data_IF_848340053805
#
_entry.id   IF_848340053805
#
_cell.length_a   1.000
_cell.length_b   1.000
_cell.length_c   1.000
_cell.angle_alpha   90.00
_cell.angle_beta   90.00
_cell.angle_gamma   90.00
#
_symmetry.space_group_name_H-M   'P 1'
#
loop_
_entity.id
_entity.type
_entity.pdbx_description
1 polymer ?
#
# COMPACT_ATOMS: atom_id res chain seq x y z
N UNK A 1 -11.04 12.04 -19.67
CA UNK A 1 -11.93 11.00 -18.40
C UNK A 1 -10.79 11.48 -17.20
N UNK A 2 -11.61 11.61 -16.36
CA UNK A 2 -10.14 11.83 -14.81
C UNK A 2 -10.05 10.41 -14.17
N UNK A 3 -9.33 9.47 -13.53
CA UNK A 3 -9.32 8.63 -12.74
C UNK A 3 -8.40 8.69 -11.98
N UNK A 4 -8.80 8.45 -10.76
CA UNK A 4 -7.62 8.40 -9.31
C UNK A 4 -6.85 7.09 -9.34
N UNK A 5 -5.80 6.87 -9.86
CA UNK A 5 -5.14 5.00 -8.83
C UNK A 5 -4.03 5.88 -8.25
N UNK A 6 -4.35 4.67 -7.37
CA UNK A 6 -3.40 3.93 -6.18
C UNK A 6 -3.20 2.39 -6.15
N UNK A 7 -2.02 1.86 -5.33
CA UNK A 7 -1.75 0.41 -5.48
C UNK A 7 -1.19 0.44 -4.23
N UNK A 8 -0.50 -1.05 -3.70
CA UNK A 8 -0.29 -0.99 -2.72
C UNK A 8 -0.16 -0.22 -1.77
N UNK A 9 -0.97 -0.59 -0.89
CA UNK A 9 -1.21 0.32 0.71
C UNK A 9 -0.67 -0.76 1.36
N UNK A 10 -1.30 -2.01 1.63
CA UNK A 10 -1.03 -2.95 1.86
C UNK A 10 -1.42 -2.55 3.75
N UNK A 11 -2.29 -2.48 3.68
CA UNK A 11 -3.98 -2.10 4.83
C UNK A 11 -3.36 -3.73 5.72
N UNK A 12 -2.92 -3.27 7.03
CA UNK A 12 -2.69 -4.22 8.17
C UNK A 12 -0.91 -5.08 7.98
N UNK A 13 -0.28 -4.53 7.33
CA UNK A 13 0.90 -4.62 7.23
C UNK A 13 1.52 -4.20 8.59
N UNK A 14 2.69 -5.68 9.15
CA UNK A 14 2.99 -4.96 10.63
C UNK A 14 4.60 -4.32 10.49
N UNK A 15 4.23 -3.39 11.04
CA UNK A 15 5.52 -2.43 11.29
C UNK A 15 6.39 -2.59 12.32
N UNK A 16 7.88 -2.70 12.54
CA UNK A 16 8.95 -3.01 13.23
C UNK A 16 8.24 -1.88 14.88
N UNK A 17 8.04 -0.62 14.25
CA UNK A 17 8.20 0.43 14.73
C UNK A 17 6.68 1.39 15.04
N UNK A 18 6.20 2.04 15.93
CA UNK A 18 4.65 2.84 15.95
C UNK A 18 3.61 1.57 15.30
N UNK A 19 3.77 0.98 15.06
CA UNK A 19 2.79 -0.22 14.90
C UNK A 19 1.21 0.12 14.58
N UNK A 20 0.81 0.06 15.90
CA UNK A 20 -0.77 0.75 15.91
C UNK A 20 -0.78 2.23 14.50
N UNK A 21 0.10 3.04 15.22
CA UNK A 21 -0.33 4.42 14.49
C UNK A 21 0.38 4.08 12.93
N UNK A 22 1.14 3.61 12.42
CA UNK A 22 1.11 3.36 11.21
C UNK A 22 0.14 2.29 10.39
N UNK A 23 -0.32 1.22 10.79
CA UNK A 23 -1.80 0.70 10.46
C UNK A 23 -3.03 1.68 10.71
N UNK A 24 -2.75 2.72 11.36
CA UNK A 24 -3.70 3.61 11.33
C UNK A 24 -3.90 4.51 10.53
N UNK A 25 -2.37 4.74 9.73
CA UNK A 25 -1.84 6.11 9.22
C UNK A 25 -2.10 5.00 8.16
N UNK A 26 -2.36 4.04 7.57
CA UNK A 26 -2.61 2.93 6.16
C UNK A 26 -4.26 3.41 5.67
N UNK A 27 -4.76 3.85 6.70
CA UNK A 27 -6.40 3.93 6.71
C UNK A 27 -6.67 5.19 6.60
N UNK A 28 -6.05 6.06 7.44
CA UNK A 28 -6.08 7.39 7.14
C UNK A 28 -5.73 7.51 5.79
N UNK A 29 -4.72 7.39 4.94
CA UNK A 29 -3.90 7.45 4.03
C UNK A 29 -5.09 6.69 2.69
N UNK A 30 -5.86 5.88 3.24
CA UNK A 30 -6.98 5.55 2.21
C UNK A 30 -8.17 6.49 1.94
N UNK A 31 -8.77 7.02 2.97
CA UNK A 31 -9.43 8.14 3.68
C UNK A 31 -8.96 9.10 2.78
N UNK A 32 -7.94 9.59 2.97
CA UNK A 32 -7.30 10.97 1.98
C UNK A 32 -7.60 10.83 0.47
N UNK A 33 -7.59 9.54 0.39
CA UNK A 33 -7.43 9.42 -1.57
C UNK A 33 -8.67 9.27 -1.85
N UNK A 34 -9.41 9.11 -1.02
CA UNK A 34 -10.96 8.64 -1.21
C UNK A 34 -11.26 10.04 -1.40
N UNK A 35 -11.36 10.94 -0.38
CA UNK A 35 -11.48 12.26 -0.67
C UNK A 35 -11.38 13.17 -1.51
N UNK A 36 -9.87 13.11 -1.88
CA UNK A 36 -8.84 13.69 -3.15
C UNK A 36 -9.56 13.40 -4.39
N UNK A 37 -10.32 12.51 -4.42
CA UNK A 37 -10.91 11.69 -5.85
C UNK A 37 -12.21 12.38 -5.80
N UNK A 38 -12.90 12.83 -4.78
CA UNK A 38 -13.93 13.63 -4.94
C UNK A 38 -13.69 15.15 -4.98
N UNK A 39 -12.37 15.01 -4.58
CA UNK A 39 -12.34 17.29 -4.77
C UNK A 39 -11.49 17.56 -5.95
N UNK A 40 -11.23 16.31 -6.36
CA UNK A 40 -10.39 16.49 -7.89
C UNK A 40 -11.41 16.28 -9.05
N UNK A 41 -12.87 15.46 -8.36
CA UNK A 41 -14.15 15.48 -9.47
C UNK A 41 -13.86 14.61 -10.12
N UNK A 42 -12.89 13.63 -9.75
CA UNK A 42 -12.86 12.31 -10.90
C UNK A 42 -14.00 11.67 -11.32
N UNK A 43 -13.85 11.24 -12.19
CA UNK A 43 -15.00 9.96 -12.35
C UNK A 43 -15.06 8.59 -12.14
N UNK A 44 -14.17 7.99 -11.23
CA UNK A 44 -13.48 6.79 -10.66
C UNK A 44 -12.03 7.08 -10.22
N UNK A 45 -12.50 5.79 -8.78
CA UNK A 45 -11.16 5.35 -8.32
C UNK A 45 -11.15 3.86 -8.64
N UNK A 46 -9.70 3.89 -9.40
CA UNK A 46 -8.60 2.72 -9.18
C UNK A 46 -7.72 2.19 -8.37
N UNK A 47 -7.74 1.05 -8.18
CA UNK A 47 -7.34 0.45 -6.89
C UNK A 47 -6.57 -0.62 -7.38
N UNK A 48 -5.25 -0.55 -7.91
CA UNK A 48 -4.18 -1.73 -8.62
C UNK A 48 -3.43 -2.59 -8.24
N UNK A 49 -4.16 -3.11 -6.83
CA UNK A 49 -3.94 -4.66 -6.12
C UNK A 49 -2.75 -4.08 -5.06
N UNK A 50 -2.81 -5.04 -3.49
CA UNK A 50 -2.38 -5.13 -2.82
C UNK A 50 -2.87 -4.08 -1.67
N UNK A 51 -4.11 -4.00 -1.55
CA UNK A 51 -4.96 -2.99 -0.70
C UNK A 51 -4.16 -3.79 0.83
N UNK A 52 -4.49 -4.72 0.63
CA UNK A 52 -4.45 -5.35 2.34
C UNK A 52 -3.32 -6.55 1.87
N UNK A 53 -3.31 -6.95 3.23
CA UNK A 53 -2.59 -8.17 3.62
C UNK A 53 -3.26 -9.51 3.71
N UNK A 54 -3.45 -10.06 3.33
CA UNK A 54 -4.42 -11.14 3.20
C UNK A 54 -4.43 -12.65 4.36
N UNK A 55 -3.45 -12.36 4.40
CA UNK A 55 -2.99 -13.47 6.29
C UNK A 55 -2.95 -12.62 7.58
N UNK A 56 -3.70 -11.08 7.46
CA UNK A 56 -3.58 -10.28 8.59
C UNK A 56 -5.01 -9.63 8.58
N UNK A 57 -5.78 -9.51 7.66
CA UNK A 57 -6.80 -8.97 7.39
C UNK A 57 -8.04 -9.30 8.65
N UNK A 58 -8.26 -8.66 9.37
CA UNK A 58 -9.17 -8.81 10.70
C UNK A 58 -11.01 -8.43 9.96
N UNK A 59 -11.96 -9.06 10.49
CA UNK A 59 -13.42 -8.11 10.26
C UNK A 59 -13.59 -6.89 10.52
N UNK A 60 -12.64 -6.45 11.27
CA UNK A 60 -12.73 -4.76 11.48
C UNK A 60 -12.04 -3.94 9.90
N UNK A 61 -10.86 -4.52 8.85
CA UNK A 61 -10.84 -4.53 7.94
C UNK A 61 -11.79 -4.48 6.41
N UNK A 62 -12.07 -5.35 6.59
CA UNK A 62 -13.72 -5.63 5.90
C UNK A 62 -14.56 -4.43 5.96
N UNK A 63 -15.30 -4.20 7.58
CA UNK A 63 -16.09 -3.09 7.66
C UNK A 63 -15.53 -1.65 7.50
N UNK A 64 -13.97 -1.60 7.69
CA UNK A 64 -13.46 -0.41 7.49
C UNK A 64 -13.49 -0.34 5.49
N UNK A 65 -13.34 -0.74 4.74
CA UNK A 65 -12.84 -1.10 2.95
C UNK A 65 -14.79 -0.66 2.72
N UNK A 66 -15.54 -1.58 3.40
CA UNK A 66 -16.82 -1.27 2.82
C UNK A 66 -17.26 0.23 3.24
N UNK A 67 -17.04 1.05 4.68
CA UNK A 67 -17.38 1.89 4.74
C UNK A 67 -16.25 3.18 3.71
N UNK A 68 -14.90 2.99 3.73
CA UNK A 68 -14.50 3.85 3.06
C UNK A 68 -14.89 4.06 1.28
N UNK A 69 -15.20 3.21 0.83
CA UNK A 69 -15.56 3.15 -0.59
C UNK A 69 -17.10 2.89 -0.87
N UNK A 70 -17.87 3.31 0.52
CA UNK A 70 -19.43 3.90 0.31
C UNK A 70 -19.12 5.36 0.00
N UNK A 71 -18.69 5.86 -1.33
CA UNK A 71 -18.90 7.15 -1.93
C UNK A 71 -19.23 7.47 -2.85
N UNK A 72 -19.76 8.26 -3.66
CA UNK A 72 -20.61 9.07 -4.94
C UNK A 72 -20.17 7.94 -6.42
N UNK A 73 -18.88 8.12 -6.36
CA UNK A 73 -17.87 7.62 -6.96
C UNK A 73 -17.79 5.83 -7.36
N UNK A 74 -17.95 5.55 -8.79
CA UNK A 74 -17.22 4.44 -8.97
C UNK A 74 -15.96 4.09 -8.39
N UNK A 75 -15.99 2.63 -8.10
CA UNK A 75 -14.40 1.90 -7.86
C UNK A 75 -14.32 0.79 -7.75
N UNK A 76 -13.15 1.00 -8.93
CA UNK A 76 -12.55 -0.53 -9.16
C UNK A 76 -11.21 -0.78 -8.73
N UNK A 77 -11.53 -2.30 -8.21
CA UNK A 77 -10.91 -3.11 -7.17
C UNK A 77 -9.81 -4.28 -8.22
N UNK A 78 -8.73 -4.55 -8.71
CA UNK A 78 -8.04 -5.41 -8.79
C UNK A 78 -7.49 -6.11 -7.61
N UNK A 79 -7.59 -7.56 -7.11
CA UNK A 79 -6.74 -8.09 -6.39
C UNK A 79 -5.62 -8.34 -6.41
N UNK A 80 -4.52 -8.01 -6.12
CA UNK A 80 -3.16 -8.28 -6.23
C UNK A 80 -2.37 -9.86 -5.79
N UNK A 81 -1.14 -9.96 -5.44
CA UNK A 81 -0.58 -11.11 -4.81
C UNK A 81 -0.73 -11.29 -3.25
N UNK A 82 -0.73 -10.23 -2.44
CA UNK A 82 -0.45 -10.22 -1.48
C UNK A 82 -2.20 -10.22 -0.71
N UNK A 83 -3.42 -9.52 -1.60
CA UNK A 83 -4.55 -9.84 -0.97
C UNK A 83 -5.40 -10.52 -2.00
N UNK A 84 -5.01 -11.87 -2.65
CA UNK A 84 -5.33 -12.44 -3.85
C UNK A 84 -6.85 -12.57 -3.50
N UNK A 85 -7.59 -13.12 -4.59
CA UNK A 85 -8.75 -13.09 -4.65
C UNK A 85 -9.21 -14.62 -4.34
N UNK A 86 -9.63 -14.89 -3.56
CA UNK A 86 -10.89 -16.31 -2.78
C UNK A 86 -11.34 -16.61 -2.24
N UNK A 87 -12.23 -17.64 -2.04
CA UNK A 87 -13.55 -17.63 -0.80
C UNK A 87 -13.23 -17.30 0.51
N UNK A 88 -11.80 -17.12 1.09
CA UNK A 88 -11.53 -16.02 2.38
C UNK A 88 -10.71 -14.92 2.10
N UNK A 89 -10.96 -14.42 0.73
CA UNK A 89 -10.11 -12.70 0.63
C UNK A 89 -11.38 -11.93 1.35
N UNK A 90 -11.19 -10.20 1.50
CA UNK A 90 -12.07 -9.52 2.02
C UNK A 90 -12.82 -9.37 1.11
N UNK A 91 -12.35 -9.61 0.02
CA UNK A 91 -13.28 -8.90 -1.56
C UNK A 91 -14.44 -9.64 -1.23
N UNK A 92 -14.73 -11.25 -1.11
CA UNK A 92 -15.82 -11.96 -1.14
C UNK A 92 -16.19 -12.00 0.04
N UNK A 93 -16.22 -11.67 1.68
CA UNK A 93 -16.30 -11.21 2.89
C UNK A 93 -17.36 -9.80 3.03
N UNK A 94 -16.82 -8.86 2.03
CA UNK A 94 -17.76 -7.70 2.41
C UNK A 94 -18.91 -7.52 1.43
N UNK A 95 -19.70 -6.78 1.78
CA UNK A 95 -21.01 -6.76 1.12
C UNK A 95 -20.90 -5.36 0.44
N UNK A 96 -20.22 -5.16 -0.91
CA UNK A 96 -19.69 -3.89 -1.43
C UNK A 96 -21.25 -3.30 -1.79
N UNK A 97 -20.77 -2.31 -1.97
CA UNK A 97 -21.99 -1.13 -2.38
C UNK A 97 -22.00 -1.15 -3.45
N UNK A 98 -22.90 -0.87 -4.66
CA UNK A 98 -22.85 -0.75 -5.75
C UNK A 98 -22.13 -0.25 -6.92
N UNK A 99 -21.64 1.00 -6.45
CA UNK A 99 -20.62 1.73 -6.71
C UNK A 99 -19.53 0.89 -6.94
N UNK A 100 -19.03 0.08 -5.86
CA UNK A 100 -17.58 -1.07 -6.19
C UNK A 100 -17.69 -2.19 -7.33
N UNK A 101 -17.07 -2.25 -8.29
CA UNK A 101 -16.47 -3.40 -8.79
C UNK A 101 -15.16 -4.34 -8.72
N UNK A 102 -15.04 -5.33 -8.24
CA UNK A 102 -14.16 -5.82 -7.89
C UNK A 102 -14.12 -6.83 -9.00
N UNK A 103 -12.74 -6.52 -9.73
CA UNK A 103 -12.61 -7.88 -10.80
C UNK A 103 -12.23 -9.05 -9.90
N UNK A 104 -12.59 -10.41 -10.71
CA UNK A 104 -12.39 -11.61 -9.76
C UNK A 104 -12.01 -12.57 -10.72
N UNK A 105 -11.71 -12.48 -11.98
CA UNK A 105 -11.55 -13.43 -12.89
C UNK A 105 -9.57 -13.76 -12.82
N UNK A 106 -9.18 -14.84 -13.58
CA UNK A 106 -7.50 -14.38 -13.69
C UNK A 106 -7.23 -14.20 -15.37
N UNK A 107 -8.06 -13.61 -15.89
CA UNK A 107 -8.15 -13.26 -17.37
C UNK A 107 -8.43 -12.29 -17.18
N UNK A 108 -8.03 -10.86 -18.07
CA UNK A 108 -8.79 -9.93 -18.25
C UNK A 108 -10.52 -9.76 -18.85
N UNK A 109 -11.25 -9.00 -18.23
CA UNK A 109 -12.41 -9.62 -18.52
C UNK A 109 -12.91 -7.12 -18.21
N UNK A 110 -13.14 -6.94 -19.41
CA UNK A 110 -14.31 -5.45 -20.03
C UNK A 110 -15.22 -5.20 -19.12
N UNK A 111 -15.32 -4.03 -18.33
CA UNK A 111 -16.08 -2.80 -18.04
C UNK A 111 -16.04 -1.63 -18.63
N UNK A 112 -17.58 -1.06 -19.20
CA UNK A 112 -17.32 0.10 -19.78
C UNK A 112 -17.45 1.17 -18.82
N UNK A 113 -16.31 1.90 -19.02
CA UNK A 113 -16.36 3.58 -17.87
C UNK A 113 -17.18 4.46 -18.44
N UNK A 114 -17.03 4.76 -19.93
CA UNK A 114 -17.71 5.98 -20.67
C UNK A 114 -18.49 5.33 -21.96
N UNK A 115 -18.85 5.87 -22.62
CA UNK A 115 -19.34 5.32 -23.97
C UNK A 115 -17.63 5.68 -24.64
N UNK A 116 -17.30 4.60 -25.24
CA UNK A 116 -16.01 4.28 -26.05
C UNK A 116 -14.87 3.72 -25.66
N UNK A 117 -14.79 3.66 -23.84
CA UNK A 117 -13.61 3.98 -22.74
C UNK A 117 -13.80 2.41 -21.92
N UNK A 118 -13.47 1.76 -22.20
CA UNK A 118 -13.03 0.24 -21.53
C UNK A 118 -11.61 0.01 -20.83
N UNK A 119 -12.19 -0.02 -19.54
CA UNK A 119 -11.38 -0.94 -18.67
C UNK A 119 -10.91 -1.99 -18.37
N UNK A 120 -10.49 -3.00 -18.65
CA UNK A 120 -9.82 -4.41 -18.79
C UNK A 120 -8.85 -4.29 -17.51
N UNK A 121 -9.96 -5.69 -16.53
CA UNK A 121 -9.29 -5.74 -15.34
C UNK A 121 -9.17 -7.08 -15.49
N UNK A 122 -8.06 -7.34 -14.65
CA UNK A 122 -7.85 -9.13 -14.08
C UNK A 122 -7.49 -9.23 -12.35
N UNK A 123 -7.77 -10.14 -12.06
CA UNK A 123 -7.32 -10.52 -10.60
C UNK A 123 -6.60 -11.72 -10.58
N UNK A 124 -5.17 -11.53 -9.84
CA UNK A 124 -4.94 -12.27 -8.97
C UNK A 124 -5.71 -13.22 -8.03
N UNK A 125 -6.02 -14.68 -8.78
CA UNK A 125 -6.80 -16.06 -8.09
C UNK A 125 -5.43 -17.03 -7.14
N UNK A 126 -6.05 -16.83 -5.77
CA UNK A 126 -5.31 -17.87 -5.63
C UNK A 126 -4.17 -17.50 -4.83
N UNK A 127 -3.84 -18.26 -3.91
CA UNK A 127 -1.76 -17.65 -3.38
C UNK A 127 -0.88 -18.24 -4.53
N UNK A 128 0.03 -17.31 -4.90
CA UNK A 128 1.19 -17.16 -5.75
C UNK A 128 2.11 -16.09 -5.62
N UNK A 129 3.23 -16.38 -6.96
CA UNK A 129 3.59 -15.00 -7.70
C UNK A 129 3.09 -14.26 -7.98
N UNK A 130 3.22 -12.61 -8.13
CA UNK A 130 2.73 -12.20 -9.19
C UNK A 130 3.04 -12.66 -10.60
N UNK A 131 1.74 -12.03 -11.68
CA UNK A 131 1.79 -12.78 -12.55
C UNK A 131 1.62 -11.53 -13.94
N UNK A 132 2.34 -11.70 -15.17
CA UNK A 132 1.81 -11.17 -16.21
C UNK A 132 0.95 -11.27 -16.81
N UNK A 133 -0.32 -10.66 -16.42
CA UNK A 133 -1.53 -10.48 -16.92
C UNK A 133 -1.72 -9.79 -18.39
N UNK A 134 -0.67 -9.35 -19.13
CA UNK A 134 -0.89 -8.20 -20.25
C UNK A 134 -0.01 -9.66 -21.34
N UNK A 135 0.20 -10.81 -20.96
CA UNK A 135 0.91 -11.65 -21.65
C UNK A 135 0.34 -12.60 -22.54
N UNK A 136 0.14 -12.38 -23.90
CA UNK A 136 -0.37 -13.15 -24.71
C UNK A 136 -1.86 -12.05 -25.14
N UNK A 137 -2.25 -11.28 -24.20
CA UNK A 137 -3.54 -10.52 -23.93
C UNK A 137 -3.40 -9.22 -25.57
N UNK A 138 -4.89 -9.20 -26.28
CA UNK A 138 -4.64 -8.50 -26.99
C UNK A 138 -6.47 -8.02 -27.13
N UNK A 139 -6.40 -6.79 -27.11
CA UNK A 139 -7.59 -5.92 -27.29
C UNK A 139 -8.39 -6.40 -28.46
N UNK A 140 -9.58 -6.75 -28.35
CA UNK A 140 -10.79 -6.98 -29.15
C UNK A 140 -12.15 -6.09 -29.97
N UNK A 141 -11.29 -5.07 -29.39
CA UNK A 141 -12.79 -3.67 -29.71
C UNK A 141 -12.59 -2.78 -30.22
N UNK A 142 -12.67 -2.13 -30.23
CA UNK A 142 -12.48 -0.32 -31.07
C UNK A 142 -12.58 0.58 -29.56
N UNK A 143 -12.32 1.94 -29.49
CA UNK A 143 -12.52 3.01 -28.33
C UNK A 143 -10.56 3.23 -27.95
N UNK A 144 -10.88 3.64 -26.81
CA UNK A 144 -9.84 3.53 -26.11
C UNK A 144 -10.23 2.27 -24.86
N UNK A 145 -8.92 1.85 -24.59
CA UNK A 145 -8.90 0.37 -23.85
C UNK A 145 -7.99 0.57 -22.77
N UNK A 146 -8.03 0.52 -21.70
CA UNK A 146 -7.19 0.58 -20.75
C UNK A 146 -7.10 -0.54 -19.70
N UNK A 147 -6.12 -0.76 -19.34
CA UNK A 147 -5.96 -2.07 -18.47
C UNK A 147 -5.72 -1.21 -16.57
N UNK A 148 -6.03 -2.36 -15.72
CA UNK A 148 -5.81 -2.43 -14.45
C UNK A 148 -5.46 -3.36 -13.79
N UNK A 149 -4.04 -3.77 -13.18
CA UNK A 149 -3.46 -5.42 -13.06
C UNK A 149 -2.92 -4.77 -11.85
N UNK A 150 -2.20 -5.54 -11.56
CA UNK A 150 -1.45 -5.71 -10.31
C UNK A 150 -0.03 -6.86 -11.15
N UNK A 151 0.40 -6.34 -11.36
CA UNK A 151 2.27 -7.43 -11.99
C UNK A 151 2.90 -6.45 -12.70
N UNK A 152 3.76 -6.73 -13.94
CA UNK A 152 4.83 -6.62 -14.68
C UNK A 152 3.69 -5.77 -15.70
N UNK A 153 5.12 -4.46 -16.31
CA UNK A 153 4.46 -4.23 -17.99
C UNK A 153 5.36 -4.57 -18.83
N UNK A 154 4.92 -5.33 -19.80
CA UNK A 154 5.15 -5.89 -20.94
C UNK A 154 6.12 -4.51 -21.62
N UNK A 155 7.56 -5.19 -22.29
CA UNK A 155 7.83 -3.94 -22.91
C UNK A 155 7.94 -2.91 -23.65
N UNK A 156 6.79 -3.36 -24.56
CA UNK A 156 6.15 -2.71 -25.53
C UNK A 156 4.24 -2.87 -24.84
N UNK A 157 3.58 -2.46 -24.04
CA UNK A 157 2.03 -2.16 -23.98
C UNK A 157 1.32 -2.44 -25.15
N UNK A 158 1.65 -1.55 -26.31
CA UNK A 158 0.89 -0.79 -27.32
C UNK A 158 0.70 -2.30 -28.53
N UNK A 159 1.72 -3.38 -27.96
CA UNK A 159 1.77 -4.74 -28.65
C UNK A 159 0.21 -5.54 -28.68
N UNK A 160 -0.08 -5.16 -27.12
CA UNK A 160 -1.73 -5.54 -26.97
C UNK A 160 -2.62 -5.12 -27.20
N UNK A 161 -2.59 -3.95 -27.91
CA UNK A 161 -3.23 -3.02 -28.58
C UNK A 161 -4.03 -2.19 -27.18
N UNK A 162 -3.65 -1.88 -26.04
CA UNK A 162 -4.01 -0.89 -24.68
C UNK A 162 -3.31 0.30 -25.68
N UNK A 163 -4.40 1.09 -25.17
CA UNK A 163 -3.77 2.62 -24.98
C UNK A 163 -3.12 2.73 -23.72
N UNK A 164 -3.19 2.44 -22.27
CA UNK A 164 -2.95 2.38 -21.33
C UNK A 164 -2.87 1.36 -20.27
N UNK A 165 -1.65 1.31 -19.34
CA UNK A 165 -1.72 -0.02 -18.35
C UNK A 165 -1.59 0.93 -17.15
N UNK A 166 -2.77 0.63 -16.27
CA UNK A 166 -2.67 1.16 -14.51
C UNK A 166 -1.82 -0.11 -13.74
N UNK A 167 -0.70 -0.12 -12.72
CA UNK A 167 -0.49 -1.29 -12.33
C UNK A 167 0.17 -1.21 -11.15
N UNK A 168 -0.07 -2.24 -10.24
CA UNK A 168 0.38 -2.47 -8.93
C UNK A 168 1.59 -3.10 -8.93
N UNK A 169 1.98 -3.78 -7.72
CA UNK A 169 3.27 -4.68 -7.37
C UNK A 169 4.34 -3.93 -7.09
N UNK A 170 4.84 -2.54 -7.80
CA UNK A 170 6.45 -2.28 -7.94
C UNK A 170 6.16 -0.69 -6.94
N UNK A 171 6.68 -0.75 -5.80
CA UNK A 171 6.47 0.36 -5.01
C UNK A 171 7.18 1.69 -4.96
N UNK A 172 7.97 1.40 -5.75
CA UNK A 172 8.45 2.54 -6.47
C UNK A 172 7.81 3.26 -7.96
N UNK A 173 7.50 4.32 -7.21
CA UNK A 173 6.47 5.17 -8.89
C UNK A 173 7.39 5.17 -9.99
N UNK A 174 6.72 4.70 -10.89
CA UNK A 174 7.23 4.43 -12.19
C UNK A 174 5.89 4.56 -13.87
N UNK A 175 6.46 5.93 -14.04
CA UNK A 175 5.48 6.77 -15.48
C UNK A 175 6.16 6.57 -16.27
N UNK A 176 5.61 5.33 -17.54
CA UNK A 176 5.82 5.53 -18.95
C UNK A 176 4.77 6.10 -19.71
N UNK A 177 5.32 6.21 -21.16
CA UNK A 177 4.43 6.74 -22.05
C UNK A 177 2.58 6.04 -21.96
N UNK A 178 2.61 4.81 -21.90
CA UNK A 178 1.62 3.66 -21.76
C UNK A 178 1.65 2.79 -20.01
N UNK A 179 2.30 3.06 -19.63
CA UNK A 179 1.64 2.67 -18.04
C UNK A 179 2.01 3.36 -17.00
N UNK A 180 1.95 3.17 -16.01
CA UNK A 180 1.45 4.34 -14.64
C UNK A 180 1.56 3.51 -13.32
N UNK A 181 2.54 2.91 -12.97
CA UNK A 181 2.90 2.21 -11.62
C UNK A 181 2.72 3.53 -10.30
N UNK A 182 1.81 3.50 -9.53
CA UNK A 182 1.36 4.93 -8.61
C UNK A 182 2.44 4.75 -7.70
N UNK A 183 3.11 3.36 -7.35
CA UNK A 183 3.63 3.15 -6.48
C UNK A 183 2.83 2.98 -5.09
N UNK A 184 3.24 2.52 -3.61
CA UNK A 184 2.69 2.73 -2.31
C UNK A 184 2.14 3.90 -1.96
N UNK A 185 1.22 4.52 -1.48
CA UNK A 185 0.97 6.04 -1.47
C UNK A 185 1.77 6.78 -0.22
N UNK A 186 1.72 5.32 0.58
CA UNK A 186 2.11 5.45 2.29
C UNK A 186 3.22 5.03 2.28
N UNK A 187 4.96 5.37 2.68
CA UNK A 187 5.96 4.39 2.73
C UNK A 187 5.27 3.32 4.03
N UNK A 188 6.29 1.90 3.51
CA UNK A 188 5.96 0.64 4.44
C UNK A 188 7.26 0.80 4.80
N UNK A 189 8.22 1.00 4.69
CA UNK A 189 9.74 1.14 5.57
C UNK A 189 10.20 3.36 5.10
N UNK A 190 11.41 2.85 5.67
CA UNK A 190 11.83 4.41 5.87
C UNK A 190 12.78 4.86 4.77
N UNK A 191 13.21 3.87 4.03
CA UNK A 191 14.20 3.75 2.97
C UNK A 191 12.90 3.97 0.96
N UNK A 192 11.93 4.07 1.71
CA UNK A 192 10.63 4.38 0.72
C UNK A 192 10.31 5.64 0.44
N UNK A 193 11.50 6.41 -0.14
CA UNK A 193 11.61 8.32 -0.06
C UNK A 193 11.01 8.38 -1.50
N UNK A 194 11.30 9.82 -1.41
CA UNK A 194 10.90 10.67 -2.97
C UNK A 194 9.28 10.66 -3.18
N UNK A 195 9.21 11.42 -4.40
CA UNK A 195 7.48 11.91 -4.54
C UNK A 195 6.87 10.51 -4.55
N UNK A 196 5.45 10.30 -4.18
CA UNK A 196 4.95 8.99 -4.38
C UNK A 196 3.29 9.11 -3.69
N UNK A 197 2.26 8.87 -4.00
CA UNK A 197 1.03 8.95 -3.58
C UNK A 197 -0.18 8.40 -4.44
N UNK A 198 -1.00 8.94 -4.73
CA UNK A 198 -2.38 8.50 -5.56
C UNK A 198 -2.18 9.64 -6.77
N UNK A 199 -2.25 8.69 -8.04
CA UNK A 199 -2.02 9.57 -9.16
C UNK A 199 -3.31 9.91 -9.91
N UNK A 200 -3.39 11.02 -10.51
CA UNK A 200 -4.48 11.64 -10.43
C UNK A 200 -4.55 11.39 -12.14
N UNK A 201 -5.08 10.82 -13.39
CA UNK A 201 -4.57 10.55 -14.48
C UNK A 201 -6.29 11.04 -15.23
N UNK A 202 -5.67 11.88 -16.41
CA UNK A 202 -6.37 12.46 -17.05
C UNK A 202 -6.19 11.59 -18.50
N UNK A 203 -7.64 11.16 -18.87
CA UNK A 203 -7.20 10.09 -20.23
C UNK A 203 -8.16 11.24 -21.34
N UNK A 204 -7.26 11.10 -22.30
CA UNK A 204 -7.62 12.15 -23.60
C UNK A 204 -8.28 10.95 -24.64
N UNK A 205 -9.35 11.63 -25.17
CA UNK A 205 -9.89 11.07 -26.46
C UNK A 205 -9.12 9.90 -27.61
N UNK A 206 -7.30 10.48 -27.43
CA UNK A 206 -6.83 9.32 -28.22
C UNK A 206 -6.09 7.78 -27.38
N UNK A 207 -6.49 8.46 -26.51
CA UNK A 207 -5.82 7.06 -25.29
C UNK A 207 -4.47 7.37 -23.88
N UNK A 208 -4.09 8.58 -24.73
CA UNK A 208 -3.38 9.35 -23.83
C UNK A 208 -3.81 9.65 -22.45
N UNK A 209 -2.38 9.62 -22.01
CA UNK A 209 -2.51 9.84 -20.29
C UNK A 209 -1.71 10.94 -19.76
N UNK A 210 -2.24 12.22 -18.94
CA UNK A 210 -1.67 12.81 -18.86
C UNK A 210 -1.41 12.50 -16.75
N UNK A 211 -0.73 13.01 -15.71
CA UNK A 211 -0.43 12.60 -14.65
C UNK A 211 -0.48 13.88 -13.72
N UNK A 212 -0.99 13.80 -12.56
CA UNK A 212 -0.52 14.45 -11.49
C UNK A 212 -0.42 13.65 -10.08
N UNK A 213 0.74 13.91 -9.62
CA UNK A 213 0.98 12.78 -7.91
C UNK A 213 0.63 13.83 -6.80
N UNK A 214 -0.49 13.06 -6.45
CA UNK A 214 -0.58 13.94 -4.82
C UNK A 214 -0.09 12.98 -3.84
N UNK A 215 0.69 13.49 -2.80
CA UNK A 215 1.18 13.02 -1.54
C UNK A 215 -0.05 12.95 -0.77
N UNK A 216 -0.71 11.63 -0.15
CA UNK A 216 -1.46 11.43 0.78
C UNK A 216 -1.19 10.71 1.62
N UNK A 217 0.19 10.41 1.95
CA UNK A 217 0.88 9.74 3.07
C UNK A 217 0.42 10.02 4.43
N UNK A 218 -0.46 9.56 5.52
CA UNK A 218 -0.53 10.00 6.57
C UNK A 218 1.02 9.34 7.63
N UNK A 219 1.28 8.78 7.38
CA UNK A 219 2.52 8.27 8.25
C UNK A 219 3.54 9.50 8.02
N UNK A 220 3.38 9.97 7.12
CA UNK A 220 4.84 11.34 6.50
C UNK A 220 4.21 12.73 7.22
N UNK A 221 3.06 12.85 6.81
CA UNK A 221 2.37 13.96 7.75
C UNK A 221 2.06 13.81 8.98
N UNK A 222 2.22 12.95 9.49
CA UNK A 222 2.25 12.52 10.96
C UNK A 222 3.61 12.14 11.59
N UNK A 223 4.78 12.32 10.95
CA UNK A 223 5.92 12.30 11.44
C UNK A 223 6.40 10.45 11.86
N UNK A 224 5.82 9.47 11.05
CA UNK A 224 5.51 8.41 11.45
C UNK A 224 6.53 7.78 11.04
N UNK A 225 7.37 8.04 9.86
CA UNK A 225 8.91 7.59 9.19
C UNK A 225 9.59 7.42 9.89
N UNK A 226 10.39 8.60 10.57
CA UNK A 226 11.11 8.47 11.41
C UNK A 226 11.37 7.16 12.21
N UNK A 227 13.01 6.74 11.78
CA UNK A 227 13.32 5.77 12.44
C UNK A 227 13.66 6.54 13.87
N UNK A 228 12.86 6.24 14.86
CA UNK A 228 12.99 6.31 15.86
C UNK A 228 14.60 5.46 16.26
N UNK A 229 15.72 6.38 15.33
CA UNK A 229 16.88 6.23 16.54
C UNK A 229 16.41 6.72 17.70
N UNK A 230 15.36 6.28 18.35
CA UNK A 230 16.05 6.28 20.06
C UNK A 230 17.50 6.10 20.15
N UNK A 231 18.26 7.20 20.00
CA UNK A 231 18.89 7.59 20.87
C UNK A 231 17.71 7.73 22.04
N UNK A 232 17.78 6.56 22.60
CA UNK A 232 17.27 6.32 24.15
C UNK A 232 18.12 7.38 24.37
N UNK A 233 17.61 8.47 25.41
CA UNK A 233 17.86 9.72 25.89
C UNK A 233 19.31 9.14 27.41
N UNK A 234 20.34 9.21 26.73
CA UNK A 234 21.66 8.11 26.93
C UNK A 234 21.39 7.87 28.18
N UNK A 235 20.58 6.59 28.60
CA UNK A 235 19.87 6.32 30.36
C UNK A 235 21.61 6.53 30.80
N UNK A 236 21.65 7.58 31.61
CA UNK A 236 22.57 7.92 32.23
C UNK A 236 22.68 6.44 33.41
N UNK A 237 23.59 5.43 32.58
CA UNK A 237 23.32 3.99 33.03
C UNK A 237 24.78 4.15 33.83
N UNK A 238 25.63 5.23 34.40
CA UNK A 238 26.25 5.29 35.47
C UNK A 238 25.19 5.81 36.84
N UNK A 239 24.10 6.69 36.39
CA UNK A 239 23.18 6.61 37.71
C UNK A 239 22.40 5.51 38.10
N UNK A 240 21.87 5.07 37.01
CA UNK A 240 21.37 3.78 37.33
C UNK A 240 22.19 2.63 37.81
N UNK A 241 23.24 2.34 37.40
CA UNK A 241 24.20 1.76 37.67
C UNK A 241 24.74 1.73 39.51
N UNK A 242 24.49 3.30 40.08
CA UNK A 242 24.47 3.62 41.25
C UNK A 242 23.48 3.21 41.86
N UNK A 243 22.35 2.68 41.65
CA UNK A 243 20.78 2.09 42.53
C UNK A 243 21.81 1.00 43.11
N UNK A 244 21.26 0.79 44.68
CA UNK A 244 20.92 -0.16 45.30
C UNK A 244 19.60 -1.09 44.57
N UNK A 245 19.46 -1.14 43.05
CA UNK A 245 17.94 -2.16 42.98
C UNK A 245 18.47 -3.17 41.93
N UNK A 246 17.41 -4.36 41.87
CA UNK A 246 17.40 -4.74 40.60
C UNK A 246 17.95 -4.41 39.19
N UNK A 247 17.04 -3.39 38.96
CA UNK A 247 17.56 -2.74 37.90
C UNK A 247 19.37 -2.25 37.73
N UNK A 248 19.58 -1.41 38.76
CA UNK A 248 21.32 -1.10 39.10
C UNK A 248 21.91 -2.46 39.01
N UNK A 249 21.73 -3.30 39.47
CA UNK A 249 22.53 -4.71 39.45
C UNK A 249 22.35 -5.28 37.92
N UNK A 250 21.38 -5.09 37.27
CA UNK A 250 21.43 -5.56 35.72
C UNK A 250 22.13 -4.66 35.01
N UNK A 251 22.35 -3.59 35.13
CA UNK A 251 23.25 -2.56 34.09
C UNK A 251 24.50 -2.55 34.58
N UNK A 252 25.11 -2.90 35.60
CA UNK A 252 26.39 -3.40 36.12
C UNK A 252 26.94 -4.77 35.70
N UNK A 253 26.20 -5.20 35.43
CA UNK A 253 26.25 -6.71 34.81
C UNK A 253 26.98 -6.69 33.39
N UNK A 254 25.38 -6.12 32.68
CA UNK A 254 25.81 -5.61 31.51
C UNK A 254 26.88 -5.19 30.79
N UNK A 255 27.58 -4.45 32.23
CA UNK A 255 28.37 -3.11 31.53
C UNK A 255 30.00 -3.60 31.85
N UNK A 256 29.82 -4.59 32.78
CA UNK A 256 30.85 -5.88 33.28
C UNK A 256 31.10 -7.28 31.96
N UNK A 257 30.32 -7.16 31.37
CA UNK A 257 30.75 -8.07 30.18
C UNK A 257 31.43 -7.86 29.06
N UNK A 258 32.36 -8.51 28.92
CA UNK A 258 33.57 -8.20 28.10
C UNK A 258 32.91 -8.99 26.52
N UNK A 259 32.11 -9.88 26.28
CA UNK A 259 31.87 -10.43 25.44
C UNK A 259 30.56 -10.17 24.46
N UNK A 260 30.49 -8.74 24.94
CA UNK A 260 29.24 -7.39 24.10
C UNK A 260 29.15 -6.44 23.67
N UNK A 261 29.33 -6.44 22.50
CA UNK A 261 30.24 -5.12 21.79
C UNK A 261 29.14 -4.14 22.12
N UNK A 262 29.75 -2.70 21.63
CA UNK A 262 29.11 -1.34 22.50
C UNK A 262 27.30 -2.20 21.82
N UNK A 263 27.19 -1.64 20.41
CA UNK A 263 26.12 -1.86 19.97
C UNK A 263 25.47 -2.73 20.60
N UNK A 264 25.58 -4.19 20.56
CA UNK A 264 25.29 -5.26 21.56
C UNK A 264 24.32 -4.67 22.62
N UNK A 265 25.36 -4.30 23.52
CA UNK A 265 25.47 -3.81 24.92
C UNK A 265 24.71 -2.81 25.12
N UNK A 266 24.09 -2.11 24.17
CA UNK A 266 23.21 -0.91 24.03
C UNK A 266 21.65 -1.49 23.84
N UNK A 267 21.81 -2.71 23.22
CA UNK A 267 20.16 -3.15 23.32
C UNK A 267 20.02 -3.78 23.74
N UNK A 268 21.09 -4.62 24.58
CA UNK A 268 20.82 -5.54 25.80
C UNK A 268 20.15 -4.70 26.97
N UNK A 269 20.79 -3.15 27.17
CA UNK A 269 20.65 -2.72 28.75
C UNK A 269 19.41 -2.10 28.42
N UNK A 270 18.82 -1.73 26.70
CA UNK A 270 17.72 -0.92 26.56
C UNK A 270 16.61 -1.59 26.75
N UNK A 271 17.01 -3.33 26.30
CA UNK A 271 15.77 -4.10 26.28
C UNK A 271 15.62 -4.56 27.57
N UNK A 272 16.49 -4.54 28.29
CA UNK A 272 16.27 -5.56 30.02
C UNK A 272 15.97 -4.16 30.71
N UNK A 273 16.10 -3.06 30.52
CA UNK A 273 15.25 -2.28 31.34
C UNK A 273 14.14 -1.89 31.19
N UNK A 274 13.35 -1.73 29.74
CA UNK A 274 12.05 -1.73 29.84
C UNK A 274 11.58 -3.17 30.49
N UNK A 275 12.31 -4.66 30.54
CA UNK A 275 11.38 -5.55 31.15
C UNK A 275 10.94 -5.62 32.49
N UNK A 276 12.14 -4.73 33.41
CA UNK A 276 12.44 -4.51 34.72
C UNK A 276 11.52 -3.25 35.74
N UNK A 277 10.78 -2.29 34.16
CA UNK A 277 9.84 -1.39 34.50
C UNK A 277 8.43 -2.00 34.54
N UNK A 278 7.90 -2.65 33.32
CA UNK A 278 6.98 -3.24 33.97
C UNK A 278 6.61 -4.70 34.82
N UNK A 279 7.02 -4.64 36.10
CA UNK A 279 7.26 -5.22 37.18
C UNK A 279 6.90 -4.25 38.51
#
# INVERSE_FOLDING_TARGET
>A
MKLLLFADLHLDTRFSSAGPARRQALRDTLGRIVELAQESNADAVLCAGDLYEHDRCSPSTASFLQSSFDCSLPVFLVPGNDDWYGPQSVYQQVDWTPNVHVFSSESLTPVELADGVTLWGAAHVGPGPARDFLDGFAVNRGGVNLALCHGSAPEDVAITGLDHAFLGHVHTPEHAVRHTFPGNPDPLTADETGERGAVLCTVHDDGSVTREVFDVSASRSLGLLAEHTETFPLLDFDSVAAERTVRGQFVRDVLADPSLDTTLRGRVLATGLRALEDR
#
